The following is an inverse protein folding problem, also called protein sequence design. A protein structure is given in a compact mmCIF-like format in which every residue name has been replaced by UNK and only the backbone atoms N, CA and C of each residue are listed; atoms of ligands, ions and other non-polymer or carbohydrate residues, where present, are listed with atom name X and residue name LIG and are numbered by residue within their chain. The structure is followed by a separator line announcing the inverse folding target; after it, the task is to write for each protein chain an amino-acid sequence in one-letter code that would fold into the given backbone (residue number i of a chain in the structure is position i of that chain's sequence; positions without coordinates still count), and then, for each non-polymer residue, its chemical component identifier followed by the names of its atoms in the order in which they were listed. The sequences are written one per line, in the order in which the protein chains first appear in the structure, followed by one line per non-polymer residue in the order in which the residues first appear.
data_IF_429922909298
#
_entry.id   IF_429922909298
#
_cell.length_a   1.000
_cell.length_b   1.000
_cell.length_c   1.000
_cell.angle_alpha   90.00
_cell.angle_beta   90.00
_cell.angle_gamma   90.00
#
_symmetry.space_group_name_H-M   'P 1'
#
loop_
_entity.id
_entity.type
_entity.pdbx_description
1 polymer ?
#
# COMPACT_ATOMS: atom_id res chain seq x y z
N UNK A 1 -14.78 0.75 8.44
CA UNK A 1 -12.79 0.54 7.63
C UNK A 1 -12.63 1.58 6.99
N UNK A 2 -11.78 2.12 7.58
CA UNK A 2 -10.63 3.24 6.62
C UNK A 2 -10.27 3.34 5.30
N UNK A 3 -11.20 3.73 4.52
CA UNK A 3 -10.43 3.63 2.82
C UNK A 3 -9.28 4.22 2.83
N UNK A 4 -8.12 3.55 1.40
CA UNK A 4 -7.63 5.00 1.23
C UNK A 4 -7.87 5.87 0.23
N UNK A 5 -7.92 7.26 0.70
CA UNK A 5 -8.21 8.03 -0.75
C UNK A 5 -7.08 8.93 -1.16
N UNK A 6 -7.30 9.03 -3.04
CA UNK A 6 -6.53 9.89 -3.88
C UNK A 6 -6.83 11.19 -3.26
N UNK A 7 -6.19 12.00 -4.22
CA UNK A 7 -5.84 13.44 -3.80
C UNK A 7 -7.74 14.57 -4.09
N UNK A 8 -8.35 13.40 -4.46
CA UNK A 8 -9.43 13.73 -5.44
C UNK A 8 -10.60 13.37 -4.51
N UNK A 9 -10.36 13.02 -3.06
CA UNK A 9 -11.27 11.88 -2.14
C UNK A 9 -11.84 11.08 -2.58
N UNK A 10 -11.37 9.79 -3.98
CA UNK A 10 -12.01 9.13 -4.70
C UNK A 10 -11.22 7.87 -3.47
N UNK A 11 -11.82 6.53 -3.40
CA UNK A 11 -11.37 5.62 -2.61
C UNK A 11 -10.35 4.83 -3.76
N UNK A 12 -9.23 4.21 -2.98
CA UNK A 12 -8.37 3.55 -4.03
C UNK A 12 -8.18 1.99 -2.87
N UNK A 13 -8.33 0.95 -2.85
CA UNK A 13 -8.43 -0.49 -2.90
C UNK A 13 -7.23 -0.80 -3.31
N UNK A 14 -6.39 -1.78 -2.08
CA UNK A 14 -5.46 -2.81 -1.99
C UNK A 14 -5.98 -3.83 -0.99
N UNK A 15 -5.66 -4.66 -1.27
CA UNK A 15 -5.31 -5.17 -2.92
C UNK A 15 -6.66 -5.36 -3.36
N UNK A 16 -6.49 -5.08 -5.29
CA UNK A 16 -7.26 -4.69 -5.95
C UNK A 16 -8.66 -6.28 -6.21
N UNK A 17 -8.31 -6.92 -6.04
CA UNK A 17 -9.02 -8.53 -5.96
C UNK A 17 -8.75 -9.52 -4.90
N UNK A 18 -9.25 -10.65 -4.50
CA UNK A 18 -9.14 -11.16 -4.20
C UNK A 18 -8.96 -12.88 -4.62
N UNK A 19 -9.24 -12.69 -6.06
CA UNK A 19 -9.22 -13.64 -6.97
C UNK A 19 -8.27 -14.61 -6.83
N UNK A 20 -8.13 -16.06 -7.01
CA UNK A 20 -6.59 -16.87 -6.59
C UNK A 20 -6.32 -17.67 -7.88
N UNK A 21 -5.27 -18.37 -8.24
CA UNK A 21 -4.45 -18.91 -9.04
C UNK A 21 -5.01 -20.67 -8.44
N UNK A 22 -4.97 -21.35 -9.36
CA UNK A 22 -4.55 -22.75 -9.21
C UNK A 22 -4.11 -23.35 -7.98
N UNK A 23 -3.50 -22.99 -7.34
CA UNK A 23 -2.32 -22.53 -6.33
C UNK A 23 -3.25 -21.95 -5.01
N UNK A 24 -4.62 -21.59 -5.31
CA UNK A 24 -4.97 -20.44 -3.97
C UNK A 24 -4.48 -19.85 -3.51
N UNK A 25 -3.34 -19.33 -4.08
CA UNK A 25 -2.65 -18.09 -4.10
C UNK A 25 -3.75 -16.64 -4.96
N UNK A 26 -3.53 -15.49 -3.50
CA UNK A 26 -4.46 -14.12 -4.55
C UNK A 26 -3.90 -13.52 -5.67
N UNK A 27 -4.38 -13.30 -6.63
CA UNK A 27 -3.32 -12.96 -7.42
C UNK A 27 -3.12 -11.51 -7.23
N UNK A 28 -1.98 -11.08 -7.15
CA UNK A 28 -1.22 -10.03 -6.81
C UNK A 28 -1.47 -8.93 -7.94
N UNK A 29 -1.35 -7.75 -8.00
CA UNK A 29 -1.22 -6.58 -8.67
C UNK A 29 0.19 -6.99 -9.58
N UNK A 30 0.60 -6.13 -10.71
CA UNK A 30 1.58 -5.81 -11.55
C UNK A 30 2.29 -5.26 -10.51
N UNK A 31 3.79 -5.59 -10.50
CA UNK A 31 5.01 -4.61 -9.85
C UNK A 31 4.66 -3.22 -9.93
N UNK A 32 5.25 -3.15 -11.27
CA UNK A 32 5.13 -1.92 -12.24
C UNK A 32 3.84 -0.96 -11.80
N UNK A 33 2.69 -1.23 -11.60
CA UNK A 33 1.62 0.08 -11.16
C UNK A 33 1.23 0.26 -9.60
N UNK A 34 2.09 -0.67 -8.74
CA UNK A 34 2.52 0.30 -7.45
C UNK A 34 2.95 1.33 -7.14
N UNK A 35 4.02 1.99 -7.81
CA UNK A 35 4.47 3.27 -7.92
C UNK A 35 3.52 3.91 -8.28
N UNK A 36 2.92 3.96 -9.72
CA UNK A 36 1.64 5.25 -9.69
C UNK A 36 0.00 4.78 -8.60
N UNK A 37 -0.28 3.51 -8.41
CA UNK A 37 -0.76 3.63 -6.79
C UNK A 37 -0.35 4.49 -5.75
N UNK A 38 1.17 4.65 -5.42
CA UNK A 38 1.35 4.99 -4.39
C UNK A 38 1.36 7.38 -4.82
N UNK A 39 1.54 7.03 -5.55
CA UNK A 39 1.73 8.51 -6.46
C UNK A 39 0.21 9.58 -6.70
N UNK A 40 -1.34 8.25 -6.88
CA UNK A 40 -2.37 9.05 -6.54
C UNK A 40 -3.21 8.86 -4.63
N UNK A 41 -2.37 8.42 -3.85
CA UNK A 41 -2.69 8.21 -2.15
C UNK A 41 -2.57 9.89 -1.79
N UNK A 42 -3.63 9.85 -1.60
CA UNK A 42 -3.20 11.70 -0.91
C UNK A 42 -2.43 11.83 0.31
N UNK A 43 -1.81 12.69 0.58
CA UNK A 43 -0.30 13.02 1.22
C UNK A 43 -0.76 12.59 3.10
N UNK A 44 -1.65 12.92 3.19
CA UNK A 44 -2.56 13.01 4.80
C UNK A 44 -2.83 11.49 4.84
N UNK A 45 -2.96 10.86 3.75
CA UNK A 45 -3.27 9.21 3.78
C UNK A 45 -2.22 8.32 3.75
N UNK A 46 -1.04 9.23 3.28
CA UNK A 46 0.25 8.01 3.67
C UNK A 46 0.28 7.13 4.31
N UNK A 47 0.80 7.84 6.22
CA UNK A 47 0.57 7.22 7.26
C UNK A 47 -0.67 6.28 7.66
N UNK A 48 -1.44 6.62 7.50
CA UNK A 48 -2.66 5.30 7.42
C UNK A 48 -2.93 4.56 6.94
N UNK A 49 -2.08 4.65 5.69
CA UNK A 49 -1.59 3.72 4.34
C UNK A 49 -0.75 2.53 5.14
N UNK A 50 0.26 3.29 5.40
CA UNK A 50 1.59 2.70 5.58
C UNK A 50 1.33 1.69 6.87
N UNK A 51 0.67 2.20 7.83
CA UNK A 51 0.19 1.40 9.25
C UNK A 51 -0.71 0.21 8.46
N UNK A 52 -1.81 0.12 7.77
CA UNK A 52 -2.47 -0.33 6.99
C UNK A 52 -1.62 -2.07 6.47
N UNK A 53 -0.72 -1.22 5.80
CA UNK A 53 0.07 -2.46 4.91
C UNK A 53 1.19 -3.06 6.01
N UNK A 54 1.32 -2.48 7.11
CA UNK A 54 2.18 -3.31 8.10
C UNK A 54 1.53 -3.98 9.27
N UNK A 55 0.21 -3.50 9.15
CA UNK A 55 -0.65 -4.52 10.11
C UNK A 55 -0.91 -5.88 9.04
N UNK A 56 -1.60 -5.61 8.25
CA UNK A 56 -2.00 -6.32 7.26
C UNK A 56 -1.06 -7.65 6.72
N UNK A 57 0.32 -7.09 6.41
CA UNK A 57 1.56 -8.59 6.54
C UNK A 57 1.36 -9.06 7.68
N UNK A 58 1.90 -8.47 9.09
CA UNK A 58 2.03 -9.02 10.43
C UNK A 58 0.96 -10.09 10.78
N UNK A 59 -0.51 -9.62 10.19
CA UNK A 59 -1.53 -10.69 10.60
C UNK A 59 -1.37 -11.77 9.96
N UNK A 60 -0.79 -11.70 8.45
CA UNK A 60 -1.30 -13.00 7.70
C UNK A 60 0.40 -13.73 7.29
N UNK A 61 1.04 -13.34 8.02
CA UNK A 61 2.82 -13.74 7.43
C UNK A 61 2.77 -14.93 7.32
N UNK A 62 2.44 -15.72 8.07
CA UNK A 62 2.28 -17.17 8.04
C UNK A 62 1.51 -18.14 6.83
N UNK A 63 0.60 -17.23 6.50
CA UNK A 63 -0.34 -17.67 5.28
C UNK A 63 -0.03 -17.61 3.70
N UNK A 64 0.34 -18.83 3.42
CA UNK A 64 0.92 -19.09 2.34
C UNK A 64 -0.04 -18.39 1.16
N UNK A 65 -1.09 -18.64 1.05
CA UNK A 65 -2.43 -17.85 0.27
C UNK A 65 -1.59 -16.50 0.22
N UNK A 66 -1.35 -15.67 1.27
CA UNK A 66 -1.13 -14.31 0.87
C UNK A 66 0.48 -13.68 0.79
N UNK A 67 1.19 -14.90 0.66
CA UNK A 67 2.69 -14.65 0.48
C UNK A 67 2.68 -13.45 -0.82
N UNK A 68 2.38 -13.63 -2.26
CA UNK A 68 2.25 -12.55 -2.95
C UNK A 68 1.74 -11.11 -2.63
N UNK A 69 0.55 -11.22 -2.17
CA UNK A 69 -0.07 -10.22 -1.75
C UNK A 69 1.05 -9.02 -0.33
N UNK A 70 1.56 -10.55 0.80
CA UNK A 70 2.42 -9.67 1.33
C UNK A 70 3.42 -9.35 0.67
N UNK A 71 4.16 -9.62 -0.67
CA UNK A 71 5.61 -9.09 -0.78
C UNK A 71 5.12 -7.87 -1.79
N UNK A 72 4.07 -7.74 -2.03
CA UNK A 72 3.76 -6.34 -3.12
C UNK A 72 2.91 -4.99 -1.11
N UNK A 73 2.69 -5.98 -0.37
CA UNK A 73 2.65 -4.70 0.91
C UNK A 73 3.54 -4.34 1.57
N UNK A 74 5.10 -4.96 1.21
CA UNK A 74 6.11 -4.64 1.71
C UNK A 74 6.78 -3.52 0.83
N UNK A 75 6.55 -3.77 -0.94
CA UNK A 75 6.93 -3.01 -1.62
C UNK A 75 6.18 -1.84 -1.68
N UNK A 76 4.79 -1.52 -1.45
CA UNK A 76 3.95 -0.41 -1.41
C UNK A 76 4.50 0.44 -0.22
N UNK A 77 4.71 -0.37 0.68
CA UNK A 77 5.52 0.04 2.00
C UNK A 77 6.55 1.05 1.96
N UNK A 78 7.81 0.79 1.26
CA UNK A 78 8.88 1.13 0.93
C UNK A 78 8.79 2.44 0.12
N UNK A 79 7.62 2.51 -0.98
CA UNK A 79 7.60 3.19 -1.93
C UNK A 79 6.76 4.27 -1.44
N UNK A 80 5.80 4.59 -0.52
CA UNK A 80 5.12 4.92 0.33
C UNK A 80 6.53 5.75 1.29
N UNK A 81 7.40 5.17 1.71
CA UNK A 81 8.02 5.66 2.72
C UNK A 81 9.24 6.60 1.55
N UNK A 82 9.68 6.52 0.39
CA UNK A 82 10.22 6.79 -0.55
C UNK A 82 10.15 8.52 -0.60
N UNK A 83 8.42 8.16 -1.03
CA UNK A 83 7.67 9.55 -1.52
C UNK A 83 7.46 10.24 -0.06
N UNK A 84 7.40 9.43 0.80
CA UNK A 84 7.08 10.57 1.98
C UNK A 84 8.16 11.32 2.81
N UNK A 85 9.61 10.85 2.09
CA UNK A 85 10.72 11.21 2.68
C UNK A 85 11.09 12.50 1.55
N UNK A 86 10.43 11.94 0.01
CA UNK A 86 10.77 13.02 -1.04
C UNK A 86 9.71 14.20 -1.15
N UNK A 87 8.82 14.34 -0.82
CA UNK A 87 7.82 15.00 -0.66
C UNK A 87 8.12 16.15 1.10
N UNK A 88 8.91 15.65 1.30
CA UNK A 88 9.48 16.17 2.90
C UNK A 88 8.61 16.62 3.96
N UNK A 89 7.43 15.99 3.93
CA UNK A 89 6.46 15.65 5.18
C UNK A 89 7.37 15.96 6.13
N UNK A 90 8.74 15.55 5.97
CA UNK A 90 9.80 15.81 7.35
C UNK A 90 10.17 16.58 7.58
N UNK A 91 10.51 17.64 6.79
CA UNK A 91 11.45 18.58 6.99
C UNK A 91 10.44 19.93 7.14
N UNK A 92 10.23 20.12 8.01
CA UNK A 92 9.62 21.46 8.88
C UNK A 92 10.05 22.45 8.32
N UNK A 93 9.56 23.99 7.08
CA UNK A 93 10.30 25.28 7.47
C UNK A 93 9.12 25.72 8.49
N UNK A 94 10.06 25.33 10.15
CA UNK A 94 9.57 26.72 11.04
C UNK A 94 10.22 27.89 10.39
N UNK A 95 9.46 28.99 10.01
CA UNK A 95 10.11 29.94 10.02
C UNK A 95 9.93 31.02 11.00
#
# INVERSE_FOLDING_TARGET
MTQTLNAVGRPLFFPPSLATDDAGVILPRPMDELASFVDQVASDQLFPLMRRLVNGTAKRKREARWSAVNQQRLELLRLCIDRALADRLYCLPSG
#
